data_IF_491803100095
#
_entry.id   IF_491803100095
#
_cell.length_a   1.000
_cell.length_b   1.000
_cell.length_c   1.000
_cell.angle_alpha   90.00
_cell.angle_beta   90.00
_cell.angle_gamma   90.00
#
_symmetry.space_group_name_H-M   'P 1'
#
loop_
_entity.id
_entity.type
_entity.pdbx_description
1 polymer ?
#
# COMPACT_ATOMS: atom_id res chain seq x y z
N UNK A 1 -5.83 12.72 24.38
CA UNK A 1 -6.19 11.18 24.29
C UNK A 1 -7.49 11.27 24.34
N UNK A 2 -8.30 11.89 25.01
CA UNK A 2 -10.25 12.31 25.02
C UNK A 2 -10.38 12.31 23.72
N UNK A 3 -9.95 13.19 22.67
CA UNK A 3 -10.75 12.65 21.48
C UNK A 3 -10.74 11.03 20.85
N UNK A 4 -9.90 10.25 20.61
CA UNK A 4 -9.64 9.38 20.06
C UNK A 4 -10.80 8.03 21.60
N UNK A 5 -10.98 8.54 22.36
CA UNK A 5 -11.94 7.89 23.44
C UNK A 5 -12.95 7.80 23.09
N UNK A 6 -13.64 9.50 23.00
CA UNK A 6 -14.80 9.74 22.52
C UNK A 6 -15.74 9.28 21.13
N UNK A 7 -14.17 9.41 20.01
CA UNK A 7 -14.65 8.80 18.84
C UNK A 7 -15.06 6.86 18.98
N UNK A 8 -13.89 6.33 19.95
CA UNK A 8 -14.49 4.86 20.06
C UNK A 8 -15.99 4.50 20.85
N UNK A 9 -16.04 5.68 21.56
CA UNK A 9 -17.66 5.74 22.54
C UNK A 9 -18.83 6.25 21.36
N UNK A 10 -18.71 6.99 20.31
CA UNK A 10 -19.62 7.55 19.89
C UNK A 10 -20.11 6.25 18.92
N UNK A 11 -18.81 5.77 18.20
CA UNK A 11 -19.07 4.51 17.23
C UNK A 11 -19.12 3.03 17.77
N UNK A 12 -19.48 2.83 19.33
CA UNK A 12 -19.28 1.83 19.84
C UNK A 12 -21.36 2.12 20.46
N UNK A 13 -21.53 3.20 21.20
CA UNK A 13 -22.76 3.45 21.63
C UNK A 13 -23.59 3.57 20.74
N UNK A 14 -23.29 4.92 19.90
CA UNK A 14 -24.16 5.86 18.88
C UNK A 14 -24.04 5.27 17.53
N UNK A 15 -23.62 4.31 17.51
CA UNK A 15 -22.99 3.81 16.07
C UNK A 15 -22.53 4.97 14.59
N UNK A 16 -21.93 5.85 15.67
CA UNK A 16 -21.31 7.22 14.32
C UNK A 16 -19.98 6.67 14.24
N UNK A 17 -19.53 6.09 13.25
CA UNK A 17 -18.31 5.84 12.66
C UNK A 17 -17.55 7.38 12.35
N UNK A 18 -18.10 8.44 12.18
CA UNK A 18 -17.31 9.39 11.45
C UNK A 18 -16.40 10.05 11.95
N UNK A 19 -16.50 10.13 13.57
CA UNK A 19 -15.65 10.81 14.37
C UNK A 19 -13.83 9.64 14.35
N UNK A 20 -14.68 8.17 14.25
CA UNK A 20 -13.41 7.78 14.53
C UNK A 20 -12.33 7.62 13.23
N UNK A 21 -13.46 7.40 11.72
CA UNK A 21 -12.69 7.90 10.26
C UNK A 21 -11.98 9.34 9.99
N UNK A 22 -12.28 10.05 10.69
CA UNK A 22 -11.70 11.49 10.93
C UNK A 22 -10.09 11.42 11.33
N UNK A 23 -9.83 10.48 12.58
CA UNK A 23 -8.67 10.28 13.50
C UNK A 23 -7.78 9.23 12.78
N UNK A 24 -8.45 7.93 12.28
CA UNK A 24 -7.65 6.85 12.28
C UNK A 24 -7.60 6.90 10.11
N UNK A 25 -6.63 7.13 9.86
CA UNK A 25 -6.10 7.22 8.32
C UNK A 25 -5.65 6.11 7.53
N UNK A 26 -5.79 5.61 6.33
CA UNK A 26 -4.77 4.63 5.76
C UNK A 26 -3.76 4.31 5.58
N UNK A 27 -2.81 3.68 6.45
CA UNK A 27 -1.18 3.61 6.14
C UNK A 27 -0.99 4.48 4.97
N UNK A 28 -1.13 4.11 3.52
CA UNK A 28 -1.41 4.73 2.05
C UNK A 28 -0.95 6.20 2.08
N UNK A 29 -1.79 6.83 3.29
CA UNK A 29 -1.69 8.31 3.44
C UNK A 29 0.06 8.18 3.44
N UNK A 30 0.64 7.89 4.59
CA UNK A 30 1.77 8.31 4.59
C UNK A 30 2.96 7.68 3.49
N UNK A 31 1.94 6.78 2.89
CA UNK A 31 3.15 6.55 1.56
C UNK A 31 2.96 7.05 0.39
N UNK A 32 2.37 8.20 0.19
CA UNK A 32 2.33 8.79 -1.05
C UNK A 32 3.74 9.07 -1.39
N UNK A 33 4.87 9.84 -1.28
CA UNK A 33 5.96 10.44 -1.86
C UNK A 33 6.64 9.01 -2.40
N UNK A 34 6.21 7.66 -1.83
CA UNK A 34 6.98 6.62 -2.55
C UNK A 34 6.55 6.36 -3.63
N UNK A 35 7.88 5.58 -4.62
CA UNK A 35 7.74 5.58 -5.74
C UNK A 35 7.19 4.08 -5.68
N UNK A 36 6.17 3.81 -6.72
CA UNK A 36 5.37 2.35 -6.62
C UNK A 36 5.31 1.68 -7.42
N UNK A 37 5.21 0.68 -7.79
CA UNK A 37 4.38 -0.17 -9.24
C UNK A 37 3.22 -1.53 -8.70
N UNK A 38 2.46 -1.05 -9.64
CA UNK A 38 0.90 -1.74 -9.75
C UNK A 38 1.51 -3.68 -10.08
N UNK A 39 0.43 -3.99 -9.26
CA UNK A 39 0.53 -5.71 -9.76
C UNK A 39 -0.78 -6.43 -9.98
N UNK A 40 -0.90 -7.49 -10.42
CA UNK A 40 -1.74 -8.15 -10.69
C UNK A 40 -2.55 -8.36 -9.34
N UNK A 41 -4.23 -8.88 -9.54
CA UNK A 41 -4.53 -9.52 -8.54
C UNK A 41 -4.14 -11.04 -7.96
N UNK A 42 -3.52 -11.69 -9.14
CA UNK A 42 -3.57 -12.63 -8.96
C UNK A 42 -2.11 -13.13 -8.57
N UNK A 43 -1.36 -11.50 -8.01
CA UNK A 43 0.49 -11.29 -7.87
C UNK A 43 0.46 -11.54 -6.77
N UNK A 44 -0.57 -10.97 -5.86
CA UNK A 44 -1.10 -9.93 -4.52
C UNK A 44 -0.93 -10.90 -3.81
N UNK A 45 -1.92 -12.07 -3.37
CA UNK A 45 -1.63 -13.40 -2.74
C UNK A 45 0.14 -14.08 -2.87
N UNK A 46 0.67 -14.06 -3.91
CA UNK A 46 1.86 -14.89 -3.30
C UNK A 46 3.16 -13.77 -3.03
N UNK A 47 2.63 -12.38 -3.21
CA UNK A 47 3.76 -11.75 -2.49
C UNK A 47 2.80 -11.60 -1.04
N UNK A 48 1.93 -11.75 -0.91
CA UNK A 48 1.54 -11.52 0.87
C UNK A 48 2.17 -12.51 1.42
N UNK A 49 2.81 -14.00 1.14
CA UNK A 49 3.65 -14.73 1.23
C UNK A 49 5.02 -14.93 1.44
N UNK A 50 5.64 -14.03 0.69
CA UNK A 50 6.91 -13.37 0.49
C UNK A 50 7.45 -13.93 -0.99
N UNK A 51 6.31 -14.16 -1.91
CA UNK A 51 7.25 -14.91 -3.31
C UNK A 51 7.62 -13.75 -4.12
N UNK A 52 8.83 -13.32 -4.97
CA UNK A 52 9.55 -12.34 -5.60
C UNK A 52 8.52 -12.14 -6.49
N UNK A 53 8.46 -10.74 -6.72
CA UNK A 53 7.83 -9.92 -7.88
C UNK A 53 8.16 -10.50 -9.25
N UNK A 54 7.83 -11.37 -10.42
CA UNK A 54 8.38 -10.80 -11.45
C UNK A 54 7.24 -10.51 -12.10
N UNK A 55 8.20 -9.93 -13.95
CA UNK A 55 7.68 -9.20 -14.97
C UNK A 55 6.20 -9.72 -15.22
N UNK A 56 5.85 -11.04 -15.14
CA UNK A 56 4.16 -11.12 -15.41
C UNK A 56 3.46 -10.28 -14.42
N UNK A 57 3.88 -10.69 -13.48
CA UNK A 57 2.55 -9.87 -12.60
C UNK A 57 2.80 -8.79 -12.10
N UNK A 58 3.53 -7.94 -12.98
CA UNK A 58 3.51 -6.36 -13.14
C UNK A 58 3.06 -5.56 -14.14
N UNK A 59 2.34 -4.45 -13.39
CA UNK A 59 1.27 -4.16 -14.52
C UNK A 59 1.76 -2.90 -14.76
N UNK A 60 1.98 -1.89 -13.91
CA UNK A 60 2.94 -0.57 -14.08
C UNK A 60 4.38 -0.26 -13.53
N UNK A 61 5.28 0.08 -13.91
CA UNK A 61 5.91 0.33 -13.01
C UNK A 61 6.81 2.31 -13.76
N UNK A 62 7.09 3.09 -12.32
CA UNK A 62 7.54 4.57 -12.90
C UNK A 62 9.15 3.82 -13.79
N UNK A 63 9.30 4.82 -14.82
CA UNK A 63 10.53 4.80 -15.56
C UNK A 63 11.69 5.26 -15.04
N UNK A 64 13.06 5.28 -15.85
CA UNK A 64 14.40 5.63 -15.17
C UNK A 64 14.87 5.08 -14.21
N UNK A 65 14.04 4.19 -13.12
CA UNK A 65 14.92 3.85 -11.89
C UNK A 65 15.59 2.54 -12.34
N UNK A 66 16.94 2.74 -11.44
CA UNK A 66 18.34 2.22 -11.20
C UNK A 66 17.82 1.01 -10.21
N UNK A 67 18.38 -0.21 -10.39
CA UNK A 67 18.52 -1.51 -9.30
C UNK A 67 18.93 -1.10 -8.29
N UNK A 68 18.25 -1.86 -7.07
CA UNK A 68 18.78 -1.27 -6.17
C UNK A 68 17.56 -0.55 -5.20
N UNK A 69 17.12 0.53 -6.34
CA UNK A 69 15.87 0.97 -6.07
C UNK A 69 14.79 0.16 -5.18
N UNK A 70 14.12 1.09 -3.95
CA UNK A 70 13.02 0.75 -3.23
C UNK A 70 11.73 0.99 -3.65
N UNK A 71 10.75 0.14 -3.79
CA UNK A 71 9.66 0.46 -4.13
C UNK A 71 8.67 -0.21 -3.82
N UNK A 72 7.19 0.62 -3.21
CA UNK A 72 6.07 -0.27 -2.95
C UNK A 72 5.52 -0.81 -3.93
N UNK A 73 4.56 -2.01 -3.53
CA UNK A 73 3.79 -2.94 -4.27
C UNK A 73 2.58 -1.88 -4.21
N UNK A 74 1.38 -1.79 -4.91
CA UNK A 74 -0.18 -1.61 -4.64
C UNK A 74 -0.41 -2.66 -5.75
N UNK A 75 -2.18 -3.07 -4.92
CA UNK A 75 -3.16 -3.55 -5.63
C UNK A 75 -3.42 -2.42 -6.59
N UNK A 76 -4.00 -2.87 -7.78
CA UNK A 76 -5.10 -2.25 -8.75
C UNK A 76 -6.03 -1.07 -8.27
N UNK A 77 -6.39 -1.17 -6.70
CA UNK A 77 -6.67 -0.39 -6.19
C UNK A 77 -6.21 0.78 -4.81
N UNK A 78 -4.86 0.57 -5.09
CA UNK A 78 -3.91 1.24 -4.63
C UNK A 78 -3.90 1.05 -3.42
N UNK A 79 -3.90 -0.04 -2.57
CA UNK A 79 -3.77 -0.79 -1.55
C UNK A 79 -2.45 -1.08 -1.38
N UNK A 80 -1.84 -1.16 -0.72
CA UNK A 80 -0.58 -1.02 0.00
C UNK A 80 0.14 -2.70 0.23
N UNK A 81 0.65 -3.31 -0.72
CA UNK A 81 0.37 -4.74 -0.62
C UNK A 81 1.94 -5.33 0.13
N UNK A 82 3.38 -4.33 -0.03
CA UNK A 82 4.50 -4.43 0.51
C UNK A 82 5.52 -3.83 -0.29
N UNK A 83 6.82 -4.02 -0.14
CA UNK A 83 7.95 -2.84 -0.43
C UNK A 83 8.96 -4.67 -1.01
N UNK A 84 9.39 -3.98 -2.19
CA UNK A 84 10.55 -4.45 -3.42
C UNK A 84 11.59 -4.19 -3.70
N UNK A 85 12.41 -4.94 -3.67
CA UNK A 85 13.82 -4.23 -4.32
C UNK A 85 14.20 -4.12 -5.23
N UNK A 86 14.41 -3.66 -6.68
CA UNK A 86 14.81 -3.48 -7.81
C UNK A 86 16.05 -4.34 -7.87
N UNK A 87 15.57 -5.79 -9.13
CA UNK A 87 16.88 -5.96 -9.28
C UNK A 87 17.37 -5.78 -10.79
N UNK A 88 16.69 -5.32 -11.67
CA UNK A 88 17.13 -4.71 -12.78
C UNK A 88 16.85 -2.88 -13.19
N UNK A 89 17.62 -2.52 -14.25
CA UNK A 89 16.61 -1.33 -14.05
C UNK A 89 15.16 -1.54 -14.81
N UNK A 90 14.78 -0.12 -14.49
CA UNK A 90 13.49 0.02 -15.10
C UNK A 90 13.01 -0.11 -16.72
N UNK A 91 14.31 0.56 -17.63
CA UNK A 91 14.14 0.26 -18.83
C UNK A 91 14.32 -0.66 -19.81
N UNK A 92 14.85 -1.41 -19.07
CA UNK A 92 15.64 -2.78 -19.47
C UNK A 92 14.07 -3.76 -19.96
#
# INVERSE_FOLDING_TARGET
MDQLADAVWLWKECGQEEALMAIVHPIEKLLVDVPRCQVKDSAVAALAYGAPLLLPGLISIPKDLKKGTELMVSSLKDEAVGFVKLKADSND
#
